data_IF_924948783456
#
_entry.id   IF_924948783456
#
_cell.length_a   1.000
_cell.length_b   1.000
_cell.length_c   1.000
_cell.angle_alpha   90.00
_cell.angle_beta   90.00
_cell.angle_gamma   90.00
#
_symmetry.space_group_name_H-M   'P 1'
#
loop_
_entity.id
_entity.type
_entity.pdbx_description
1 polymer ?
#
# COMPACT_ATOMS: atom_id res chain seq x y z
N UNK A 1 40.18 -10.80 19.06
CA UNK A 1 38.62 -9.78 18.26
C UNK A 1 38.02 -11.24 17.72
N UNK A 2 36.62 -10.97 18.20
CA UNK A 2 36.02 -12.13 17.62
C UNK A 2 35.29 -11.92 16.54
N UNK A 3 35.80 -12.34 15.22
CA UNK A 3 35.06 -12.09 14.12
C UNK A 3 33.50 -12.88 13.40
N UNK A 4 32.65 -12.00 13.28
CA UNK A 4 31.38 -11.86 12.49
C UNK A 4 31.47 -12.57 11.62
N UNK A 5 30.98 -14.04 11.16
CA UNK A 5 30.96 -14.41 9.88
C UNK A 5 29.88 -15.06 8.99
N UNK A 6 28.79 -14.85 7.99
CA UNK A 6 27.84 -15.79 7.96
C UNK A 6 28.17 -17.08 7.37
N UNK A 7 27.06 -17.82 7.56
CA UNK A 7 27.32 -19.44 7.62
C UNK A 7 27.98 -19.91 5.84
N UNK A 8 27.33 -19.00 5.04
CA UNK A 8 27.76 -19.18 3.77
C UNK A 8 29.56 -18.88 3.29
N UNK A 9 29.64 -18.14 4.16
CA UNK A 9 31.18 -17.74 3.96
C UNK A 9 32.28 -18.45 5.34
N UNK A 10 31.73 -18.72 5.79
CA UNK A 10 32.37 -19.90 7.02
C UNK A 10 32.45 -21.49 6.21
N UNK A 11 31.51 -21.62 5.49
CA UNK A 11 31.55 -22.92 4.94
C UNK A 11 32.66 -22.72 3.82
N UNK A 12 32.60 -22.16 3.09
CA UNK A 12 33.53 -21.90 2.16
C UNK A 12 34.96 -21.76 2.81
N UNK A 13 35.50 -21.19 3.19
CA UNK A 13 36.64 -21.07 4.48
C UNK A 13 37.38 -22.41 5.18
N UNK A 14 36.08 -23.53 5.68
CA UNK A 14 36.56 -24.30 6.43
C UNK A 14 36.56 -25.10 4.85
N UNK A 15 36.13 -25.40 3.84
CA UNK A 15 35.60 -26.35 2.82
C UNK A 15 34.58 -27.38 3.26
N UNK A 16 33.33 -26.95 4.17
CA UNK A 16 32.21 -27.89 4.30
C UNK A 16 31.08 -27.45 4.00
N UNK A 17 29.98 -28.41 3.26
CA UNK A 17 28.75 -28.13 2.70
C UNK A 17 27.91 -26.66 3.80
N UNK A 18 27.25 -26.24 3.13
CA UNK A 18 26.62 -25.02 4.00
C UNK A 18 25.80 -25.61 5.31
N UNK A 19 25.22 -27.15 4.21
CA UNK A 19 23.91 -27.40 5.30
C UNK A 19 24.60 -28.49 6.53
N UNK A 20 25.64 -28.71 6.72
CA UNK A 20 26.83 -29.65 7.33
C UNK A 20 26.94 -28.20 9.04
N UNK A 21 27.37 -26.74 8.14
CA UNK A 21 27.88 -25.70 8.47
C UNK A 21 26.18 -25.28 9.99
N UNK A 22 24.84 -25.38 9.27
CA UNK A 22 23.99 -25.47 10.06
C UNK A 22 23.54 -26.53 10.82
N UNK A 23 23.86 -27.94 10.76
CA UNK A 23 24.01 -28.96 11.27
C UNK A 23 24.74 -29.35 12.57
N UNK A 24 26.06 -28.35 12.63
CA UNK A 24 27.27 -28.06 13.52
C UNK A 24 26.22 -26.67 14.29
N UNK A 25 26.03 -25.98 14.33
CA UNK A 25 25.02 -24.62 14.46
C UNK A 25 24.08 -25.67 15.37
N UNK A 26 23.13 -26.42 15.04
CA UNK A 26 22.29 -27.02 15.61
C UNK A 26 22.54 -28.14 16.85
N UNK A 27 23.99 -28.35 16.67
CA UNK A 27 24.28 -29.08 17.29
C UNK A 27 25.00 -28.80 18.27
N UNK A 28 25.26 -27.38 18.48
CA UNK A 28 26.08 -26.55 19.27
C UNK A 28 27.46 -26.55 19.40
N UNK A 29 27.88 -27.13 18.90
CA UNK A 29 29.83 -27.01 17.97
C UNK A 29 30.23 -25.72 17.41
N UNK A 30 29.08 -25.41 16.73
CA UNK A 30 29.57 -23.54 16.46
C UNK A 30 28.40 -22.50 17.49
N UNK A 31 29.47 -22.23 17.56
CA UNK A 31 28.76 -20.59 18.29
C UNK A 31 28.16 -19.59 17.08
N UNK A 32 27.00 -19.70 17.16
CA UNK A 32 26.48 -18.77 16.47
C UNK A 32 25.35 -17.91 17.40
N UNK A 33 25.25 -15.98 16.64
CA UNK A 33 25.04 -15.14 17.33
C UNK A 33 23.79 -14.67 15.98
N UNK A 34 22.60 -14.48 16.56
CA UNK A 34 21.74 -13.70 15.72
C UNK A 34 21.97 -12.02 16.34
N UNK A 35 22.09 -11.64 15.20
CA UNK A 35 22.25 -9.83 14.50
C UNK A 35 20.83 -9.63 13.72
N UNK A 36 20.57 -8.77 14.03
CA UNK A 36 19.29 -8.06 13.27
C UNK A 36 18.69 -9.02 12.66
N UNK A 37 18.08 -10.44 13.58
CA UNK A 37 17.41 -11.23 12.53
C UNK A 37 18.12 -12.43 11.81
N UNK A 38 19.55 -12.11 11.28
CA UNK A 38 20.14 -12.71 10.18
C UNK A 38 21.61 -13.48 11.04
N UNK A 39 21.84 -14.72 11.00
CA UNK A 39 22.40 -15.43 11.90
C UNK A 39 23.84 -15.25 11.17
N UNK A 40 24.88 -15.31 12.41
CA UNK A 40 26.21 -15.24 12.24
C UNK A 40 27.26 -16.70 12.70
N UNK A 41 28.14 -16.77 12.40
CA UNK A 41 29.11 -17.60 13.19
C UNK A 41 30.19 -16.91 14.08
N UNK A 42 30.57 -16.78 15.25
CA UNK A 42 31.47 -16.26 16.01
C UNK A 42 32.84 -17.27 15.80
N UNK A 43 33.65 -16.71 15.34
CA UNK A 43 35.33 -17.08 14.71
C UNK A 43 36.43 -16.42 15.44
N UNK A 44 36.95 -17.28 16.47
CA UNK A 44 38.09 -16.44 17.23
C UNK A 44 39.05 -16.96 16.44
N UNK A 45 39.61 -15.69 16.25
CA UNK A 45 41.38 -16.06 15.40
C UNK A 45 42.43 -16.48 16.45
N UNK A 46 42.23 -16.68 17.37
CA UNK A 46 43.12 -17.83 18.41
C UNK A 46 43.36 -19.06 18.17
N UNK A 47 41.63 -19.69 17.62
CA UNK A 47 41.74 -21.10 17.42
C UNK A 47 41.48 -21.38 16.06
N UNK A 48 42.81 -21.68 15.60
CA UNK A 48 42.88 -22.73 14.44
C UNK A 48 42.14 -24.18 14.67
N UNK A 49 41.54 -24.92 15.02
CA UNK A 49 41.55 -26.40 15.43
C UNK A 49 42.38 -26.70 15.10
N UNK A 50 43.06 -27.38 16.10
CA UNK A 50 44.25 -28.82 16.76
C UNK A 50 43.20 -30.29 16.35
N UNK A 51 43.92 -30.80 14.92
CA UNK A 51 44.01 -32.15 15.06
C UNK A 51 45.07 -32.76 13.89
N UNK A 52 46.29 -33.45 14.06
CA UNK A 52 46.99 -34.09 15.23
C UNK A 52 48.45 -34.11 14.09
N UNK A 53 48.88 -34.14 15.52
CA UNK A 53 50.75 -34.33 15.48
C UNK A 53 51.12 -35.15 14.16
N UNK A 54 51.99 -34.30 13.22
CA UNK A 54 53.01 -35.28 12.73
C UNK A 54 54.27 -33.99 12.52
N UNK A 55 55.24 -34.73 13.21
CA UNK A 55 56.52 -34.19 13.21
C UNK A 55 56.92 -33.76 12.13
N UNK A 56 57.58 -32.19 11.49
CA UNK A 56 58.89 -32.26 10.83
C UNK A 56 59.00 -30.84 11.10
N UNK A 57 60.34 -30.53 11.97
CA UNK A 57 61.07 -29.91 11.71
C UNK A 57 61.84 -29.29 10.54
N UNK A 58 61.57 -27.86 10.06
CA UNK A 58 62.47 -26.97 9.61
C UNK A 58 62.21 -25.53 9.90
N UNK A 59 63.15 -25.20 10.50
CA UNK A 59 63.54 -24.03 10.23
C UNK A 59 64.19 -23.77 8.83
N UNK A 60 63.88 -22.16 8.42
CA UNK A 60 65.23 -21.79 8.23
C UNK A 60 65.15 -20.15 8.45
N UNK A 61 65.78 -19.91 9.57
CA UNK A 61 65.98 -18.51 9.70
C UNK A 61 66.99 -17.63 8.58
N UNK A 62 66.07 -16.84 7.98
CA UNK A 62 66.55 -15.57 7.10
C UNK A 62 66.07 -14.00 7.18
N UNK A 63 66.84 -13.13 7.80
CA UNK A 63 66.73 -12.11 7.88
C UNK A 63 66.39 -11.61 6.10
N UNK A 64 65.49 -10.51 5.86
CA UNK A 64 65.32 -9.52 4.92
C UNK A 64 64.99 -8.35 5.25
N UNK A 65 64.97 -7.87 6.28
CA UNK A 65 64.67 -6.30 6.42
C UNK A 65 64.74 -5.74 5.37
N UNK A 66 63.40 -5.70 4.14
CA UNK A 66 63.23 -5.06 2.96
C UNK A 66 61.59 -5.78 2.29
N UNK A 67 61.54 -6.37 2.43
CA UNK A 67 60.09 -7.03 1.94
C UNK A 67 58.55 -6.25 2.17
N UNK A 68 58.56 -5.41 3.48
CA UNK A 68 57.59 -5.19 3.96
C UNK A 68 56.74 -4.12 3.50
N UNK A 69 56.93 -3.28 2.92
CA UNK A 69 56.95 -1.95 2.06
C UNK A 69 56.28 -2.45 0.44
N UNK A 70 56.79 -3.44 -0.15
CA UNK A 70 56.33 -3.96 -1.52
C UNK A 70 54.91 -4.39 -1.15
N UNK A 71 55.02 -5.48 0.07
CA UNK A 71 53.83 -5.97 0.10
C UNK A 71 52.34 -5.07 1.28
N UNK A 72 52.62 -3.77 1.50
CA UNK A 72 51.64 -2.85 1.66
C UNK A 72 51.66 -2.45 0.38
N UNK A 73 52.49 -1.96 -0.76
CA UNK A 73 51.94 -1.66 -2.00
C UNK A 73 51.06 -2.63 -2.90
N UNK A 74 51.39 -3.50 -2.77
CA UNK A 74 50.82 -5.05 -3.25
C UNK A 74 48.94 -4.93 -3.04
N UNK A 75 49.23 -4.98 -1.61
CA UNK A 75 47.99 -4.69 -0.40
C UNK A 75 47.35 -3.53 -0.78
N UNK A 76 47.46 -2.34 -1.59
CA UNK A 76 46.86 -1.13 -1.35
C UNK A 76 46.28 -1.15 -2.78
N UNK A 77 47.03 -2.03 -3.71
CA UNK A 77 46.58 -2.24 -5.02
C UNK A 77 45.31 -3.14 -5.00
N UNK A 78 45.23 -4.10 -4.31
CA UNK A 78 44.26 -5.04 -4.61
C UNK A 78 42.82 -4.63 -3.81
N UNK A 79 43.18 -3.36 -2.69
CA UNK A 79 42.15 -2.81 -2.15
C UNK A 79 41.81 -1.58 -3.36
N UNK A 80 42.33 -0.51 -3.73
CA UNK A 80 42.16 -0.37 -4.60
C UNK A 80 41.27 -0.85 -5.82
N UNK A 81 41.68 -2.16 -6.50
CA UNK A 81 40.65 -2.93 -7.16
C UNK A 81 39.50 -3.31 -6.88
N UNK A 82 39.32 -3.67 -5.66
CA UNK A 82 38.44 -4.12 -4.40
C UNK A 82 37.42 -3.25 -4.89
N UNK A 83 38.00 -1.69 -4.25
CA UNK A 83 37.17 -0.53 -4.34
C UNK A 83 36.45 0.01 -5.34
N UNK A 84 37.39 -0.70 -6.84
CA UNK A 84 36.70 -0.41 -8.28
C UNK A 84 35.63 -0.88 -8.45
N UNK A 85 35.86 -2.65 -8.04
CA UNK A 85 34.48 -3.54 -7.91
C UNK A 85 33.37 -3.24 -7.64
N UNK A 86 33.44 -3.10 -6.61
CA UNK A 86 32.30 -1.99 -5.68
C UNK A 86 32.02 -1.13 -5.71
N UNK A 87 32.58 -0.06 -6.52
CA UNK A 87 31.56 1.16 -7.38
C UNK A 87 31.34 1.04 -7.83
N UNK A 88 31.93 -0.24 -9.28
CA UNK A 88 30.66 -0.73 -10.23
C UNK A 88 29.75 -1.28 -9.96
N UNK A 89 29.55 -2.68 -8.74
CA UNK A 89 28.26 -3.21 -8.13
C UNK A 89 27.10 -2.06 -7.85
N UNK A 90 27.52 -0.79 -7.47
CA UNK A 90 27.00 0.48 -6.66
C UNK A 90 26.62 0.68 -7.73
N UNK A 91 27.15 0.86 -8.85
CA UNK A 91 26.32 1.82 -10.20
C UNK A 91 25.37 0.88 -10.98
N UNK A 92 25.93 -0.56 -11.28
CA UNK A 92 24.94 -0.99 -11.70
C UNK A 92 23.82 -1.74 -10.56
N UNK A 93 24.07 -1.91 -9.50
CA UNK A 93 22.52 -1.30 -8.26
C UNK A 93 21.66 -0.38 -8.64
N UNK A 94 22.54 0.70 -9.14
CA UNK A 94 21.75 1.67 -8.82
C UNK A 94 21.04 2.06 -10.31
N UNK A 95 21.47 1.50 -11.12
CA UNK A 95 20.56 1.19 -12.57
C UNK A 95 19.97 0.20 -12.72
N UNK A 96 20.03 -0.72 -12.23
CA UNK A 96 18.48 -2.00 -12.04
C UNK A 96 17.72 -1.03 -11.06
N UNK A 97 17.95 -0.80 -9.79
CA UNK A 97 16.91 -0.02 -9.26
C UNK A 97 16.15 1.12 -9.98
N UNK A 98 16.72 1.67 -10.78
CA UNK A 98 15.84 3.22 -11.64
C UNK A 98 15.41 2.03 -12.50
N UNK A 99 15.90 0.93 -13.38
CA UNK A 99 14.92 0.44 -14.21
C UNK A 99 13.59 -0.40 -13.52
N UNK A 100 14.11 -1.40 -12.47
CA UNK A 100 12.70 -1.30 -11.87
C UNK A 100 11.53 0.00 -11.28
N UNK A 101 12.18 0.69 -10.92
CA UNK A 101 11.28 1.58 -10.59
C UNK A 101 10.59 2.28 -11.80
N UNK A 102 10.86 2.50 -13.15
CA UNK A 102 10.54 2.74 -14.00
C UNK A 102 9.81 2.12 -14.60
N UNK A 103 9.70 0.67 -14.54
CA UNK A 103 9.17 -0.13 -14.92
C UNK A 103 7.62 -0.45 -13.69
N UNK A 104 7.84 -0.56 -12.46
CA UNK A 104 6.49 -0.22 -11.65
C UNK A 104 5.88 0.61 -11.93
N UNK A 105 6.57 1.98 -11.98
CA UNK A 105 5.93 3.46 -12.54
C UNK A 105 4.81 2.97 -13.70
N UNK A 106 5.54 2.39 -14.63
CA UNK A 106 4.77 1.94 -16.26
C UNK A 106 3.60 1.44 -15.80
N UNK A 107 3.77 0.07 -15.21
CA UNK A 107 3.06 -0.68 -14.46
C UNK A 107 1.50 -0.17 -13.69
N UNK A 108 1.91 0.81 -12.59
CA UNK A 108 1.10 1.79 -12.13
C UNK A 108 0.20 2.16 -12.64
N UNK A 109 1.14 3.18 -14.08
CA UNK A 109 0.14 3.91 -15.42
C UNK A 109 -1.05 2.99 -16.41
N UNK A 110 -0.33 1.92 -16.61
CA UNK A 110 -1.38 1.20 -16.86
C UNK A 110 -2.90 0.23 -16.21
N UNK A 111 -2.33 0.24 -14.90
CA UNK A 111 -3.29 -0.17 -13.69
C UNK A 111 -4.26 1.16 -13.84
N UNK A 112 -3.97 2.50 -13.84
CA UNK A 112 -4.43 3.61 -13.68
C UNK A 112 -5.67 3.40 -14.82
N UNK A 113 -4.64 3.70 -16.26
CA UNK A 113 -5.36 3.39 -16.97
C UNK A 113 -6.87 2.31 -17.12
N UNK A 114 -6.13 1.58 -17.45
CA UNK A 114 -7.68 0.21 -17.29
C UNK A 114 -8.37 0.43 -15.94
N UNK A 115 -8.32 0.92 -15.07
CA UNK A 115 -9.35 1.65 -13.57
C UNK A 115 -9.87 2.72 -14.01
N UNK A 116 -9.55 3.60 -14.90
CA UNK A 116 -10.23 4.93 -15.64
C UNK A 116 -11.24 4.19 -16.57
N UNK A 117 -11.00 3.24 -17.81
CA UNK A 117 -11.40 2.24 -18.93
C UNK A 117 -13.03 1.73 -17.85
N UNK A 118 -12.33 1.20 -16.84
CA UNK A 118 -13.32 -0.07 -15.85
C UNK A 118 -14.21 1.26 -15.51
N UNK A 119 -13.52 2.42 -14.62
CA UNK A 119 -14.91 2.95 -14.07
C UNK A 119 -15.74 4.17 -15.04
N UNK A 120 -15.41 4.02 -16.16
CA UNK A 120 -16.00 4.62 -17.49
C UNK A 120 -17.34 4.05 -17.96
N UNK A 121 -16.67 2.42 -18.14
CA UNK A 121 -17.51 1.10 -18.01
C UNK A 121 -19.10 1.19 -17.33
N UNK A 122 -18.33 1.59 -16.18
CA UNK A 122 -19.08 1.09 -15.05
C UNK A 122 -20.05 2.29 -15.37
N UNK A 123 -19.66 3.23 -15.35
CA UNK A 123 -20.67 4.61 -15.28
C UNK A 123 -21.48 5.00 -16.11
N UNK A 124 -21.01 4.23 -17.28
CA UNK A 124 -21.73 4.16 -18.90
C UNK A 124 -23.24 2.99 -18.30
N UNK A 125 -22.57 1.65 -17.95
CA UNK A 125 -23.91 0.82 -17.52
C UNK A 125 -24.71 1.46 -16.32
N UNK A 126 -24.31 2.52 -15.17
CA UNK A 126 -24.84 2.87 -14.08
C UNK A 126 -26.06 4.02 -15.33
N UNK A 127 -25.85 4.41 -15.80
CA UNK A 127 -26.34 5.57 -16.51
C UNK A 127 -27.45 4.94 -17.48
N UNK A 128 -26.47 3.54 -18.18
CA UNK A 128 -28.14 2.92 -19.40
C UNK A 128 -28.93 1.82 -18.10
N UNK A 129 -28.73 1.29 -17.29
CA UNK A 129 -29.43 1.10 -16.08
C UNK A 129 -30.67 2.04 -15.63
N UNK A 130 -29.92 3.20 -15.15
CA UNK A 130 -31.15 4.57 -14.70
C UNK A 130 -31.58 4.80 -15.89
N UNK A 131 -30.91 4.72 -16.85
CA UNK A 131 -31.82 5.06 -18.07
C UNK A 131 -33.09 4.35 -18.22
N UNK A 132 -32.66 3.10 -18.06
CA UNK A 132 -33.84 2.12 -18.25
C UNK A 132 -34.82 2.14 -17.41
N UNK A 133 -34.23 2.49 -16.05
CA UNK A 133 -35.40 2.68 -14.54
C UNK A 133 -36.42 3.48 -15.03
N UNK A 134 -35.48 4.99 -15.44
CA UNK A 134 -36.50 5.97 -16.36
C UNK A 134 -37.18 5.59 -17.26
N UNK A 135 -36.82 5.04 -18.40
CA UNK A 135 -37.72 4.48 -19.46
C UNK A 135 -39.30 3.92 -19.38
N UNK A 136 -38.89 3.47 -18.01
CA UNK A 136 -39.85 2.43 -17.04
C UNK A 136 -40.67 3.16 -16.41
N UNK A 137 -40.03 4.46 -15.95
CA UNK A 137 -40.55 5.22 -15.43
C UNK A 137 -41.53 6.47 -16.64
N UNK A 138 -40.52 6.77 -17.15
CA UNK A 138 -41.02 8.06 -18.57
C UNK A 138 -41.36 7.25 -19.46
N UNK A 139 -42.73 6.69 -19.26
CA UNK A 139 -44.01 6.78 -19.77
C UNK A 139 -44.88 7.99 -19.37
N UNK A 140 -44.52 8.40 -18.26
CA UNK A 140 -45.46 9.93 -17.46
C UNK A 140 -44.07 10.95 -17.16
N UNK A 141 -43.72 11.83 -17.92
CA UNK A 141 -43.37 13.23 -17.74
C UNK A 141 -42.39 13.33 -17.80
N UNK A 142 -41.37 13.83 -18.96
CA UNK A 142 -40.97 15.36 -19.10
C UNK A 142 -39.36 15.91 -18.17
N UNK A 143 -38.53 15.79 -19.03
CA UNK A 143 -37.84 16.93 -18.72
C UNK A 143 -36.98 17.62 -17.16
N UNK A 144 -36.08 17.60 -16.68
CA UNK A 144 -35.39 18.39 -16.35
C UNK A 144 -33.91 17.95 -16.08
N UNK A 145 -33.10 18.54 -17.21
CA UNK A 145 -31.33 18.77 -17.00
C UNK A 145 -31.08 19.49 -16.18
N UNK A 146 -29.69 19.36 -15.17
CA UNK A 146 -28.61 18.76 -15.86
C UNK A 146 -28.05 18.39 -14.43
N UNK A 147 -26.45 17.60 -14.27
CA UNK A 147 -25.97 17.25 -12.60
C UNK A 147 -24.69 18.45 -12.56
N UNK A 148 -24.73 19.19 -11.95
CA UNK A 148 -24.10 20.21 -11.09
C UNK A 148 -23.45 19.64 -9.30
N UNK A 149 -22.64 19.68 -9.37
CA UNK A 149 -21.37 19.59 -7.93
C UNK A 149 -21.91 18.81 -7.12
N UNK A 150 -21.09 17.40 -6.86
CA UNK A 150 -21.67 16.35 -5.19
C UNK A 150 -21.42 17.14 -4.14
N UNK A 151 -22.00 18.07 -3.56
CA UNK A 151 -21.83 18.52 -2.21
C UNK A 151 -22.26 19.21 -1.71
N UNK A 152 -23.71 19.79 -2.25
CA UNK A 152 -24.79 20.58 -1.61
C UNK A 152 -26.01 19.17 -1.57
N UNK A 153 -26.13 18.68 -0.39
CA UNK A 153 -26.90 18.00 0.24
C UNK A 153 -28.82 18.43 -0.15
N UNK A 154 -29.30 18.53 -0.93
CA UNK A 154 -30.26 18.90 -2.19
C UNK A 154 -31.12 18.54 -1.28
N UNK A 155 -31.79 19.73 -0.69
CA UNK A 155 -33.13 19.32 -0.32
C UNK A 155 -34.52 19.39 -1.22
N UNK A 156 -34.46 17.94 -1.22
CA UNK A 156 -35.32 17.28 -1.75
C UNK A 156 -36.82 17.55 -1.88
N UNK A 157 -37.63 18.70 -2.59
CA UNK A 157 -38.59 19.03 -2.64
C UNK A 157 -39.27 18.14 -3.12
N UNK A 158 -40.74 17.54 -2.23
CA UNK A 158 -41.70 16.31 -2.73
C UNK A 158 -43.37 17.28 -2.76
N UNK A 159 -43.76 16.78 -3.60
CA UNK A 159 -45.41 17.09 -3.46
C UNK A 159 -46.46 16.53 -2.24
N UNK A 160 -47.02 16.84 -2.02
CA UNK A 160 -48.20 16.65 -1.10
C UNK A 160 -48.28 15.16 -1.15
N UNK A 161 -49.04 14.23 -2.31
CA UNK A 161 -49.14 13.08 -2.08
C UNK A 161 -48.11 11.92 -1.98
N UNK A 162 -46.31 12.18 -2.75
CA UNK A 162 -45.60 11.72 -2.52
C UNK A 162 -44.86 11.89 -0.93
N UNK A 163 -45.43 13.10 -0.01
CA UNK A 163 -45.11 13.07 1.34
C UNK A 163 -45.92 12.33 2.09
N UNK A 164 -47.09 12.37 1.41
CA UNK A 164 -48.12 11.42 2.21
C UNK A 164 -48.02 9.83 2.09
N UNK A 165 -47.51 8.88 1.00
CA UNK A 165 -46.99 8.18 1.01
C UNK A 165 -45.52 7.72 1.66
N UNK A 166 -44.79 8.58 1.69
CA UNK A 166 -43.49 8.71 2.23
C UNK A 166 -43.74 8.52 4.10
N UNK A 167 -44.56 8.66 4.52
CA UNK A 167 -45.05 8.68 6.12
C UNK A 167 -45.94 8.22 6.25
N UNK A 168 -46.29 7.10 5.25
CA UNK A 168 -47.45 6.08 5.57
C UNK A 168 -48.69 6.69 6.03
N UNK A 169 -48.98 8.20 5.97
CA UNK A 169 -50.30 8.97 6.40
C UNK A 169 -50.99 9.26 5.43
N UNK A 170 -51.98 7.94 5.01
CA UNK A 170 -52.93 8.59 3.67
C UNK A 170 -54.29 8.10 4.65
N UNK A 171 -54.66 8.45 5.87
CA UNK A 171 -55.65 8.42 6.40
C UNK A 171 -55.95 9.53 7.22
N UNK A 172 -55.18 10.49 7.20
CA UNK A 172 -55.52 11.88 8.07
C UNK A 172 -55.30 13.28 6.51
N UNK A 173 -54.73 12.91 5.41
CA UNK A 173 -54.75 13.90 4.22
C UNK A 173 -55.37 15.58 4.69
N UNK A 174 -56.56 15.61 4.49
CA UNK A 174 -57.29 16.63 4.86
C UNK A 174 -56.59 17.60 6.18
N UNK A 175 -56.38 16.98 7.01
CA UNK A 175 -56.00 17.79 8.28
C UNK A 175 -54.33 17.94 8.01
N UNK A 176 -53.64 17.33 7.83
CA UNK A 176 -52.26 17.07 7.45
C UNK A 176 -52.57 18.46 6.54
N UNK A 177 -52.63 18.44 5.41
CA UNK A 177 -52.97 19.33 4.63
C UNK A 177 -53.31 21.09 5.34
N UNK A 178 -54.38 21.14 5.94
CA UNK A 178 -54.44 22.22 6.73
C UNK A 178 -53.26 22.55 7.60
N UNK A 179 -52.50 21.38 8.66
CA UNK A 179 -51.31 21.87 9.30
C UNK A 179 -50.43 22.57 8.31
N UNK A 180 -49.86 21.82 7.35
CA UNK A 180 -49.13 22.01 6.45
C UNK A 180 -49.08 23.61 5.91
N UNK A 181 -50.58 23.57 5.10
CA UNK A 181 -50.87 25.95 5.00
C UNK A 181 -50.54 26.93 5.76
N UNK A 182 -51.08 25.81 7.51
CA UNK A 182 -50.62 26.74 8.61
C UNK A 182 -49.20 26.98 8.78
N UNK A 183 -47.99 25.95 8.86
CA UNK A 183 -46.92 26.23 8.47
C UNK A 183 -46.46 26.94 7.54
N UNK A 184 -46.97 27.00 6.22
CA UNK A 184 -46.35 27.93 5.10
C UNK A 184 -47.15 29.46 5.63
N UNK A 185 -48.04 29.47 6.20
CA UNK A 185 -48.68 30.80 6.66
C UNK A 185 -47.50 31.57 8.01
N UNK A 186 -46.63 30.45 8.86
CA UNK A 186 -45.88 31.12 9.61
C UNK A 186 -44.35 31.40 8.94
N UNK A 187 -44.47 30.88 7.93
CA UNK A 187 -43.21 31.10 7.18
C UNK A 187 -42.26 29.21 7.31
N UNK A 188 -42.44 28.90 7.96
CA UNK A 188 -41.70 27.69 8.05
C UNK A 188 -41.18 26.78 6.95
N UNK A 189 -39.63 26.93 7.13
CA UNK A 189 -38.95 26.50 6.44
C UNK A 189 -38.86 25.71 5.56
N UNK A 190 -39.77 24.17 6.10
CA UNK A 190 -39.97 23.10 6.04
C UNK A 190 -41.01 23.23 4.66
N UNK A 191 -41.54 23.94 4.64
CA UNK A 191 -42.88 23.89 3.51
C UNK A 191 -42.54 25.43 2.54
N UNK A 192 -42.65 24.71 1.64
CA UNK A 192 -42.25 26.30 -0.08
C UNK A 192 -43.33 25.76 -0.68
N UNK A 193 -43.65 26.66 -1.53
CA UNK A 193 -44.69 26.84 -2.84
C UNK A 193 -44.08 27.02 -3.75
N UNK A 194 -43.44 26.03 -4.81
CA UNK A 194 -43.42 26.30 -6.13
C UNK A 194 -44.45 26.13 -6.84
N UNK A 195 -43.88 26.71 -8.31
CA UNK A 195 -45.42 26.82 -9.24
C UNK A 195 -46.81 26.93 -8.51
N UNK A 196 -47.33 27.50 -7.92
CA UNK A 196 -48.54 27.43 -7.00
C UNK A 196 -48.23 26.50 -6.17
N UNK A 197 -47.98 25.56 -6.35
CA UNK A 197 -48.12 24.21 -5.20
C UNK A 197 -47.42 24.14 -3.68
N UNK A 198 -47.50 23.33 -2.72
CA UNK A 198 -47.13 23.46 -1.87
C UNK A 198 -46.37 21.87 -1.80
N UNK A 199 -44.86 21.95 -1.65
CA UNK A 199 -43.73 21.59 -1.64
C UNK A 199 -43.04 21.14 -0.56
N UNK A 200 -42.75 20.25 0.43
CA UNK A 200 -42.07 19.93 1.02
C UNK A 200 -40.70 19.32 1.17
N UNK A 201 -39.73 19.28 2.11
CA UNK A 201 -38.37 19.12 1.83
C UNK A 201 -38.42 17.76 2.72
N UNK A 202 -38.15 16.61 2.52
CA UNK A 202 -37.49 15.21 2.55
C UNK A 202 -37.10 14.93 4.32
N UNK A 203 -35.55 16.21 3.76
CA UNK A 203 -34.35 15.87 4.59
C UNK A 203 -34.95 16.64 6.51
N UNK A 204 -36.09 17.27 6.50
CA UNK A 204 -36.32 17.48 7.72
C UNK A 204 -37.75 16.59 8.60
N UNK A 205 -37.57 16.62 9.67
CA UNK A 205 -38.53 16.08 10.82
C UNK A 205 -39.85 16.65 10.69
N UNK A 206 -40.92 15.78 10.54
CA UNK A 206 -42.50 16.50 10.51
C UNK A 206 -42.91 15.72 11.69
N UNK A 207 -42.76 15.05 12.65
CA UNK A 207 -43.61 14.31 14.00
C UNK A 207 -44.75 15.22 14.49
N UNK A 208 -44.39 16.66 14.73
CA UNK A 208 -45.09 17.72 15.01
C UNK A 208 -46.25 18.01 13.99
N UNK A 209 -46.53 17.93 12.65
CA UNK A 209 -47.05 18.00 11.77
C UNK A 209 -48.11 16.89 11.69
N UNK A 210 -47.64 15.69 11.72
CA UNK A 210 -48.26 14.21 11.45
C UNK A 210 -48.95 13.66 12.77
N UNK A 211 -48.75 14.38 14.05
CA UNK A 211 -49.52 13.60 14.74
C UNK A 211 -51.00 14.64 14.67
#
# INVERSE_FOLDING_TARGET
MEKLMKPAEYAKEIGISRQAVYAKIKKGILHAKNVEGKLYIVVDNDRRDSEPKNNAEHKPKGDTVGGENRNYETLLKAKDETIEVLKGTIRDLKESNKEISTTLRGEIELLKEAFHEMRTLYAHQLEQKQKQENHKMIEVVTQTQEPTDPWESESVWVGLKKFLKYFEVETHEKKIRKRLKKAYKKGDHRVTKIDGKLKMDLNETYEDILQ
#
